data_IF_511418657370
#
_entry.id   IF_511418657370
#
_cell.length_a   1.000
_cell.length_b   1.000
_cell.length_c   1.000
_cell.angle_alpha   90.00
_cell.angle_beta   90.00
_cell.angle_gamma   90.00
#
_symmetry.space_group_name_H-M   'P 1'
#
loop_
_entity.id
_entity.type
_entity.pdbx_description
1 polymer ?
#
# COMPACT_ATOMS: atom_id res chain seq x y z
N UNK A 1 -15.26 -4.29 -5.87
CA UNK A 1 -14.02 -4.53 -6.39
C UNK A 1 -12.77 -3.39 -5.07
N UNK A 2 -12.20 -3.92 -5.39
CA UNK A 2 -11.00 -3.58 -4.34
C UNK A 2 -10.40 -1.95 -4.42
N UNK A 3 -10.46 -1.56 -5.69
CA UNK A 3 -10.14 0.01 -5.98
C UNK A 3 -11.73 1.29 -5.32
N UNK A 4 -12.86 0.57 -5.39
CA UNK A 4 -14.12 0.68 -3.88
C UNK A 4 -13.86 0.85 -2.78
N UNK A 5 -12.94 0.00 -2.13
CA UNK A 5 -12.43 0.09 -0.85
C UNK A 5 -11.74 1.38 -0.64
N UNK A 6 -11.37 1.78 -1.51
CA UNK A 6 -9.93 2.94 -1.41
C UNK A 6 -10.18 4.03 -2.01
N UNK A 7 -11.85 4.34 -1.91
CA UNK A 7 -11.97 5.44 -2.58
C UNK A 7 -11.70 5.50 -3.77
N UNK A 8 -10.62 4.92 -5.03
CA UNK A 8 -10.18 5.28 -5.99
C UNK A 8 -8.54 5.96 -5.38
N UNK A 9 -8.15 6.26 -4.44
CA UNK A 9 -7.23 7.00 -4.00
C UNK A 9 -6.26 6.39 -3.73
N UNK A 10 -5.08 7.17 -4.51
CA UNK A 10 -3.58 6.43 -3.97
C UNK A 10 -3.46 6.84 -2.14
N UNK A 11 -3.20 5.97 -1.58
CA UNK A 11 -3.10 5.89 -0.12
C UNK A 11 -1.67 6.46 -0.13
N UNK A 12 -0.59 6.51 -0.46
CA UNK A 12 0.42 7.12 -0.17
C UNK A 12 0.42 8.78 -0.43
N UNK A 13 -0.09 8.79 -1.76
CA UNK A 13 -0.48 10.40 -1.75
C UNK A 13 -1.10 10.89 -0.80
N UNK A 14 -2.74 10.50 -0.55
CA UNK A 14 -2.81 10.87 0.42
C UNK A 14 -2.47 11.22 1.88
N UNK A 15 -1.68 10.03 2.27
CA UNK A 15 -1.12 10.52 3.94
C UNK A 15 0.10 10.78 3.90
N UNK A 16 0.88 10.36 2.67
CA UNK A 16 2.27 11.03 2.65
C UNK A 16 2.17 12.29 2.02
N UNK A 17 2.21 12.40 1.22
CA UNK A 17 2.36 13.35 0.27
C UNK A 17 1.29 14.83 0.13
N UNK A 18 0.05 14.51 1.03
CA UNK A 18 -0.82 15.23 1.10
C UNK A 18 -1.52 15.53 -0.52
N UNK A 19 -1.68 14.66 -1.20
CA UNK A 19 -2.06 14.73 -2.69
C UNK A 19 -3.36 14.13 -2.73
N UNK A 20 -4.47 14.16 -3.25
CA UNK A 20 -5.22 13.38 -3.89
C UNK A 20 -4.88 13.12 -5.45
N UNK A 21 -4.47 11.66 -5.17
CA UNK A 21 -4.06 11.41 -6.51
C UNK A 21 -5.14 10.24 -6.84
N UNK A 22 -5.35 9.93 -8.28
CA UNK A 22 -6.25 8.47 -8.00
C UNK A 22 -5.59 7.31 -8.55
N UNK A 23 -5.67 6.07 -7.34
CA UNK A 23 -4.44 4.73 -7.51
C UNK A 23 -5.16 4.05 -8.98
N UNK A 24 -4.15 3.50 -9.41
CA UNK A 24 -4.03 2.69 -10.52
C UNK A 24 -4.02 1.26 -10.63
N UNK A 25 -2.91 0.93 -9.58
CA UNK A 25 -2.75 -0.71 -9.16
C UNK A 25 -2.52 -0.93 -7.54
N UNK A 26 -2.71 -2.26 -7.23
CA UNK A 26 -2.99 -2.86 -5.93
C UNK A 26 -1.85 -3.14 -5.94
N UNK A 27 -1.10 -2.89 -4.66
CA UNK A 27 0.19 -3.36 -4.29
C UNK A 27 0.10 -4.57 -2.91
N UNK A 28 0.61 -5.38 -3.28
CA UNK A 28 0.92 -6.44 -2.34
C UNK A 28 2.06 -6.26 -0.56
N UNK A 29 1.44 -5.70 0.53
CA UNK A 29 3.07 -4.82 1.42
C UNK A 29 3.53 -6.19 1.58
N UNK A 30 3.17 -7.49 1.96
CA UNK A 30 3.64 -8.75 2.08
C UNK A 30 3.83 -9.26 0.72
N UNK A 31 4.66 -9.61 0.06
CA UNK A 31 4.55 -10.10 -1.22
C UNK A 31 4.15 -11.72 -1.31
N UNK A 32 4.17 -11.64 -2.63
CA UNK A 32 3.11 -13.39 -2.68
C UNK A 32 4.22 -14.94 -2.51
N UNK A 33 5.44 -14.77 -2.87
CA UNK A 33 6.56 -15.50 -3.09
C UNK A 33 6.82 -15.75 -1.08
N UNK A 34 6.73 -14.24 -0.54
CA UNK A 34 6.86 -14.85 1.42
C UNK A 34 5.94 -15.01 1.81
N UNK A 35 4.47 -14.88 1.73
CA UNK A 35 3.08 -15.35 2.17
C UNK A 35 2.03 -15.99 1.38
N UNK A 36 1.92 -16.70 0.60
CA UNK A 36 0.71 -16.66 0.34
C UNK A 36 -0.61 -16.72 0.19
N UNK A 37 -0.54 -16.85 1.42
CA UNK A 37 -1.86 -16.94 2.66
C UNK A 37 -2.14 -15.39 2.58
N UNK A 38 -1.68 -14.93 2.33
CA UNK A 38 -2.24 -13.47 2.44
C UNK A 38 -2.76 -12.76 1.35
N UNK A 39 -2.47 -13.30 -0.40
CA UNK A 39 -2.94 -12.95 -1.46
C UNK A 39 -4.02 -12.36 -1.62
N UNK A 40 -5.19 -12.39 -0.71
CA UNK A 40 -6.34 -11.75 -0.94
C UNK A 40 -6.97 -10.96 0.69
N UNK A 41 -5.65 -11.14 1.97
CA UNK A 41 -5.99 -10.35 2.70
C UNK A 41 -6.60 -8.86 2.45
N UNK A 42 -7.44 -8.29 2.48
CA UNK A 42 -7.23 -6.48 2.48
C UNK A 42 -6.55 -5.88 3.17
N UNK A 43 -5.92 -6.07 4.30
CA UNK A 43 -4.99 -5.30 5.36
C UNK A 43 -3.82 -5.51 4.72
N UNK A 44 -3.31 -6.31 3.35
CA UNK A 44 -2.29 -6.90 3.14
C UNK A 44 -2.41 -6.17 1.62
N UNK A 45 -2.99 -5.21 1.35
CA UNK A 45 -3.41 -4.52 0.17
C UNK A 45 -3.30 -3.09 -0.09
N UNK A 46 -2.93 -2.60 -0.54
CA UNK A 46 -2.71 -1.12 -0.63
C UNK A 46 -2.83 -0.56 -2.10
N UNK A 47 -3.66 0.45 -2.43
CA UNK A 47 -4.30 1.21 -3.50
C UNK A 47 -2.54 1.81 -3.97
N UNK A 48 -2.43 2.39 -5.22
CA UNK A 48 -1.74 3.75 -5.26
C UNK A 48 -1.47 3.55 -6.79
N UNK A 49 -0.94 4.89 -7.33
CA UNK A 49 -0.13 5.49 -8.44
C UNK A 49 0.55 4.04 -9.17
N UNK A 50 0.84 3.93 -10.37
CA UNK A 50 1.96 3.50 -10.89
C UNK A 50 3.41 4.25 -10.35
N UNK A 51 3.61 5.35 -10.12
CA UNK A 51 4.83 6.10 -9.92
C UNK A 51 4.89 5.40 -8.86
N UNK A 52 4.17 5.77 -7.57
CA UNK A 52 4.20 5.27 -5.85
C UNK A 52 4.82 3.82 -5.69
N UNK A 53 3.77 3.02 -7.05
CA UNK A 53 3.99 1.61 -6.82
C UNK A 53 5.45 1.08 -6.92
N UNK A 54 6.10 1.72 -8.04
CA UNK A 54 7.26 1.45 -8.10
C UNK A 54 8.49 1.72 -7.32
N UNK A 55 8.13 3.44 -7.07
CA UNK A 55 8.93 3.73 -5.94
C UNK A 55 9.00 3.07 -4.42
N UNK A 56 8.01 2.65 -4.26
CA UNK A 56 8.33 1.65 -2.87
C UNK A 56 8.68 0.05 -3.06
N UNK A 57 8.32 -0.58 -4.47
CA UNK A 57 8.86 -1.45 -4.65
C UNK A 57 10.76 -1.24 -4.66
N UNK A 58 11.16 -0.28 -5.21
CA UNK A 58 12.37 -0.01 -5.45
C UNK A 58 12.84 0.30 -3.48
N UNK A 59 12.12 1.00 -2.82
CA UNK A 59 12.51 1.21 -1.42
C UNK A 59 12.46 -0.55 -0.59
N UNK A 60 11.67 -1.13 -0.86
CA UNK A 60 11.74 -2.44 -0.20
C UNK A 60 12.90 -3.62 -0.37
N UNK A 61 13.53 -3.14 -1.71
CA UNK A 61 14.42 -3.66 -2.67
C UNK A 61 15.62 -3.34 -2.17
N UNK A 62 15.86 -2.29 -1.23
CA UNK A 62 17.37 -2.19 -0.83
C UNK A 62 17.82 -2.62 0.21
N UNK A 63 16.72 -3.25 0.85
CA UNK A 63 17.50 -4.12 1.98
C UNK A 63 16.43 -5.02 2.83
N UNK A 64 16.79 -5.87 3.71
CA UNK A 64 15.76 -6.59 4.87
C UNK A 64 14.80 -5.40 5.66
N UNK A 65 15.72 -4.27 5.81
CA UNK A 65 15.63 -3.33 6.69
C UNK A 65 14.52 -2.29 6.28
N UNK A 66 15.10 -2.21 5.13
CA UNK A 66 14.02 -0.79 4.45
C UNK A 66 12.36 -1.16 4.31
N UNK A 67 12.52 -2.75 3.84
CA UNK A 67 11.48 -3.73 3.64
C UNK A 67 10.45 -3.76 4.39
N UNK A 68 10.99 -3.88 5.84
CA UNK A 68 10.26 -4.20 7.33
C UNK A 68 10.24 -2.31 7.16
N UNK A 69 10.86 -1.19 7.49
CA UNK A 69 10.33 -0.11 7.82
C UNK A 69 8.97 0.07 6.88
N UNK A 70 9.49 -0.14 5.68
CA UNK A 70 8.34 0.70 4.55
C UNK A 70 6.85 -0.68 4.81
N UNK A 71 6.99 -1.43 5.14
CA UNK A 71 6.07 -2.79 5.52
C UNK A 71 4.69 -2.02 6.82
N UNK A 72 5.52 -1.77 7.16
CA UNK A 72 5.03 -1.16 9.05
C UNK A 72 4.26 0.16 8.63
N UNK A 73 4.93 0.79 7.51
CA UNK A 73 4.36 2.14 6.90
C UNK A 73 3.29 1.97 6.38
N UNK A 74 3.15 1.22 5.07
CA UNK A 74 1.76 0.99 4.40
C UNK A 74 1.09 0.46 5.21
N UNK A 75 1.42 -0.70 6.67
CA UNK A 75 0.26 -0.93 7.52
C UNK A 75 -0.93 0.03 8.49
N UNK A 76 0.26 1.13 8.61
CA UNK A 76 -0.41 1.60 9.34
C UNK A 76 -0.69 3.02 8.48
N UNK A 77 -0.95 3.18 7.15
CA UNK A 77 -1.63 4.15 6.23
C UNK A 77 -2.88 3.06 6.17
N UNK A 78 -2.59 2.05 5.88
CA UNK A 78 -4.25 1.08 5.48
C UNK A 78 -5.02 0.71 7.30
N UNK A 79 -4.46 0.96 8.36
CA UNK A 79 -5.18 0.85 9.15
C UNK A 79 -5.73 2.15 9.73
N UNK A 80 -5.05 3.18 9.36
CA UNK A 80 -5.70 4.86 9.55
C UNK A 80 -6.72 5.22 8.62
N UNK A 81 -6.58 4.78 7.01
CA UNK A 81 -7.71 4.79 6.07
C UNK A 81 -8.52 4.14 6.33
N UNK A 82 -9.26 2.87 7.40
CA UNK A 82 -9.85 2.33 7.63
C UNK A 82 -10.43 2.77 8.93
N UNK A 83 -10.20 3.82 9.33
CA UNK A 83 -10.23 4.63 10.78
C UNK A 83 -11.28 5.80 9.86
N UNK A 84 -10.67 6.69 9.40
CA UNK A 84 -10.97 8.10 8.73
C UNK A 84 -12.15 7.61 7.55
N UNK A 85 -12.32 6.38 6.83
CA UNK A 85 -12.85 6.15 5.79
C UNK A 85 -14.12 5.36 6.62
N UNK A 86 -14.72 5.40 7.52
CA UNK A 86 -15.24 3.85 8.30
C UNK A 86 -16.89 4.41 8.21
#
# INVERSE_FOLDING_TARGET
>A
MIKNKFNYLDIYSYYVLGRVEKGEVVHHIVALDEDFSKRLSLSNLIYLTEKNHRNIHNLMKKGPKEKEDVQQLLFHLIKRFNIDFK
#
